data_IF_607287364811
#
_entry.id   IF_607287364811
#
_cell.length_a   1.000
_cell.length_b   1.000
_cell.length_c   1.000
_cell.angle_alpha   90.00
_cell.angle_beta   90.00
_cell.angle_gamma   90.00
#
_symmetry.space_group_name_H-M   'P 1'
#
loop_
_entity.id
_entity.type
_entity.pdbx_description
1 polymer ?
#
# COMPACT_ATOMS: atom_id res chain seq x y z
N UNK A 1 0.81 6.65 24.29
CA UNK A 1 1.47 6.07 22.67
C UNK A 1 0.62 6.63 21.81
N UNK A 2 0.99 7.41 21.15
CA UNK A 2 -0.13 7.20 19.66
C UNK A 2 -0.44 5.94 18.59
N UNK A 3 -1.41 5.83 18.69
CA UNK A 3 -1.96 5.19 18.29
C UNK A 3 -1.20 5.18 16.42
N UNK A 4 -0.09 4.97 16.04
CA UNK A 4 0.15 5.28 14.69
C UNK A 4 -0.47 3.41 13.90
N UNK A 5 -0.66 3.29 12.92
CA UNK A 5 -0.26 2.40 12.21
C UNK A 5 0.49 2.32 11.31
N UNK A 6 -0.07 1.91 9.81
CA UNK A 6 1.20 1.57 8.96
C UNK A 6 0.70 2.57 7.49
N UNK A 7 1.69 2.90 6.51
CA UNK A 7 1.41 3.16 5.12
C UNK A 7 1.77 2.14 4.63
N UNK A 8 0.91 0.94 3.41
CA UNK A 8 1.23 0.31 2.54
C UNK A 8 1.35 0.48 1.62
N UNK A 9 2.49 0.33 0.92
CA UNK A 9 2.60 0.32 -0.50
C UNK A 9 3.24 -0.50 -1.10
N UNK A 10 3.03 -0.53 -2.46
CA UNK A 10 3.93 -1.81 -3.28
C UNK A 10 4.51 -1.24 -3.96
N UNK A 11 5.62 -2.35 -4.76
CA UNK A 11 6.72 -1.94 -5.35
C UNK A 11 5.76 -2.10 -7.01
N UNK A 12 4.27 -2.39 -7.09
CA UNK A 12 3.44 -2.16 -8.33
C UNK A 12 2.20 -2.18 -7.78
N UNK A 13 1.37 -2.12 -8.43
CA UNK A 13 -0.35 -2.81 -8.38
C UNK A 13 -0.40 -4.16 -8.81
N UNK A 14 -0.99 -5.10 -8.28
CA UNK A 14 -1.85 -5.96 -8.13
C UNK A 14 -0.60 -6.59 -7.26
N UNK A 15 0.20 -6.34 -6.45
CA UNK A 15 1.47 -7.37 -5.54
C UNK A 15 0.78 -7.83 -4.33
N UNK A 16 -0.59 -7.27 -3.98
CA UNK A 16 -1.20 -8.09 -2.75
C UNK A 16 -1.20 -6.55 -1.30
N UNK A 17 -1.24 -5.71 -2.21
CA UNK A 17 -1.60 -4.58 -1.20
C UNK A 17 -2.48 -4.90 0.02
N UNK A 18 -3.27 -5.02 -0.74
CA UNK A 18 -4.94 -5.46 -0.50
C UNK A 18 -5.40 -6.33 0.66
N UNK A 19 -4.85 -7.71 -0.29
CA UNK A 19 -5.05 -9.10 0.79
C UNK A 19 -3.89 -8.87 2.02
N UNK A 20 -2.62 -8.22 1.81
CA UNK A 20 -1.93 -7.81 3.37
C UNK A 20 -2.47 -7.22 4.40
N UNK A 21 -2.77 -6.24 3.74
CA UNK A 21 -4.06 -5.39 4.60
C UNK A 21 -5.24 -6.61 5.22
N UNK A 22 -5.78 -6.79 4.68
CA UNK A 22 -7.05 -7.58 4.89
C UNK A 22 -6.10 -9.11 6.00
N UNK A 23 -5.40 -9.09 5.98
CA UNK A 23 -4.35 -10.24 7.07
C UNK A 23 -4.28 -8.91 8.37
N UNK A 24 -3.72 -7.94 8.24
CA UNK A 24 -3.75 -7.31 9.37
C UNK A 24 -4.86 -6.78 10.03
N UNK A 25 -5.98 -6.52 9.35
CA UNK A 25 -6.86 -6.03 9.57
C UNK A 25 -7.86 -7.50 10.90
N UNK A 26 -7.54 -8.53 10.26
CA UNK A 26 -7.92 -9.88 10.81
C UNK A 26 -7.40 -10.13 12.08
N UNK A 27 -6.07 -9.90 12.11
CA UNK A 27 -5.25 -10.64 13.48
C UNK A 27 -5.09 -9.67 14.21
N UNK A 28 -5.01 -7.98 13.88
CA UNK A 28 -4.80 -6.90 15.27
C UNK A 28 -6.32 -6.17 14.53
N UNK A 29 -5.71 -5.17 15.90
CA UNK A 29 -7.22 -4.39 15.37
C UNK A 29 -7.44 -2.71 14.57
N UNK A 30 -7.04 -2.91 13.80
CA UNK A 30 -6.78 -1.64 12.63
C UNK A 30 -7.69 -1.38 12.39
N UNK A 31 -8.11 0.32 11.91
CA UNK A 31 -8.72 0.46 11.06
C UNK A 31 -8.01 0.45 9.76
N UNK A 32 -8.50 0.73 8.35
CA UNK A 32 -8.06 0.76 6.78
C UNK A 32 -8.95 2.23 6.65
N UNK A 33 -7.86 2.72 5.82
CA UNK A 33 -8.43 3.67 4.93
C UNK A 33 -7.54 3.87 3.63
N UNK A 34 -8.09 3.43 2.42
CA UNK A 34 -7.51 3.92 1.44
C UNK A 34 -7.80 5.35 0.53
N UNK A 35 -7.35 6.42 0.42
CA UNK A 35 -7.42 7.82 0.31
C UNK A 35 -7.72 8.07 -0.82
N UNK A 36 -7.16 7.51 -2.17
CA UNK A 36 -7.46 7.51 -3.36
C UNK A 36 -8.04 6.29 -3.71
N UNK A 37 -9.18 6.27 -4.52
CA UNK A 37 -9.55 4.68 -4.73
C UNK A 37 -10.05 4.68 -6.14
N UNK A 38 -9.34 4.06 -6.89
CA UNK A 38 -9.51 4.02 -8.59
C UNK A 38 -10.33 2.44 -8.86
N UNK A 39 -10.64 2.58 -9.81
CA UNK A 39 -11.74 1.23 -10.42
C UNK A 39 -12.95 0.76 -9.20
N UNK A 40 -13.48 1.66 -8.69
CA UNK A 40 -14.34 1.72 -7.94
C UNK A 40 -15.68 0.31 -8.25
N UNK A 41 -16.07 0.29 -9.14
CA UNK A 41 -17.46 -0.63 -9.54
C UNK A 41 -16.37 -2.37 -9.80
N UNK A 42 -15.16 -2.22 -10.41
CA UNK A 42 -14.20 -3.47 -10.91
C UNK A 42 -13.40 -4.20 -9.48
N UNK A 43 -12.38 -3.31 -8.96
CA UNK A 43 -11.83 -3.42 -7.70
C UNK A 43 -11.51 -2.45 -6.80
N UNK A 44 -12.43 -2.97 -6.30
CA UNK A 44 -12.88 -2.31 -4.77
C UNK A 44 -12.35 -2.77 -3.61
N UNK A 45 -10.89 -2.46 -3.11
CA UNK A 45 -10.26 -2.79 -2.13
C UNK A 45 -11.07 -2.89 -0.51
N UNK A 46 -11.97 -1.92 -0.41
CA UNK A 46 -12.65 -1.91 0.90
C UNK A 46 -13.60 -2.68 0.65
N UNK A 47 -14.28 -3.46 -0.42
CA UNK A 47 -14.96 -3.84 -1.08
C UNK A 47 -14.47 -5.26 -0.46
N UNK A 48 -13.65 -5.87 -0.74
CA UNK A 48 -12.82 -7.02 -0.95
C UNK A 48 -12.37 -7.48 0.33
N UNK A 49 -12.02 -6.34 1.27
CA UNK A 49 -11.00 -7.16 2.50
C UNK A 49 -12.58 -6.69 3.59
N UNK A 50 -13.59 -6.24 2.88
CA UNK A 50 -15.27 -6.21 4.28
C UNK A 50 -15.68 -7.77 3.69
N UNK A 51 -15.92 -8.49 2.34
CA UNK A 51 -16.39 -9.57 2.04
C UNK A 51 -15.82 -10.86 2.63
N UNK A 52 -14.09 -10.43 2.48
CA UNK A 52 -13.08 -12.09 2.92
C UNK A 52 -12.80 -12.17 4.48
N UNK A 53 -13.24 -11.14 5.27
CA UNK A 53 -12.40 -10.71 6.89
C UNK A 53 -13.87 -11.23 7.71
N UNK A 54 -15.02 -10.02 7.38
CA UNK A 54 -16.28 -10.28 8.30
C UNK A 54 -16.78 -9.60 9.43
N UNK A 55 -15.48 -8.25 9.18
CA UNK A 55 -15.20 -7.66 9.72
C UNK A 55 -16.27 -5.96 9.87
N UNK A 56 -16.62 -5.72 11.04
CA UNK A 56 -17.71 -4.38 11.30
C UNK A 56 -17.48 -3.33 10.50
N UNK A 57 -18.55 -3.15 9.97
CA UNK A 57 -18.56 -1.29 9.03
C UNK A 57 -17.97 -0.36 9.86
N UNK A 58 -17.76 -0.05 10.74
CA UNK A 58 -17.10 0.64 11.39
C UNK A 58 -15.23 1.54 11.13
N UNK A 59 -14.96 -0.04 10.81
CA UNK A 59 -13.75 -0.33 11.17
C UNK A 59 -12.78 0.72 9.62
N UNK A 60 -13.89 0.96 8.42
CA UNK A 60 -13.49 1.50 7.50
C UNK A 60 -13.85 2.66 6.72
N UNK A 61 -12.26 3.83 6.27
CA UNK A 61 -12.87 4.84 6.20
C UNK A 61 -13.06 5.47 4.89
N UNK A 62 -13.90 6.42 4.63
CA UNK A 62 -14.46 6.51 2.76
C UNK A 62 -12.95 6.70 2.57
N UNK A 63 -12.88 7.04 1.34
CA UNK A 63 -12.26 7.81 0.27
C UNK A 63 -11.99 8.92 -0.20
N UNK A 64 -11.43 9.56 -0.28
CA UNK A 64 -11.58 10.95 -0.26
C UNK A 64 -11.38 11.31 -1.70
N UNK A 65 -11.04 10.58 -2.36
CA UNK A 65 -11.10 9.96 -4.46
C UNK A 65 -11.59 8.57 -4.15
N UNK A 66 -12.46 8.35 -5.45
CA UNK A 66 -12.81 7.54 -5.54
C UNK A 66 -13.70 7.53 -7.34
N UNK A 67 -12.91 6.80 -7.80
CA UNK A 67 -12.85 7.43 -9.62
C UNK A 67 -13.28 5.92 -10.04
N UNK A 68 -13.88 5.73 -11.39
CA UNK A 68 -14.41 4.88 -12.16
C UNK A 68 -13.63 3.96 -12.75
N UNK A 69 -12.40 4.24 -13.69
CA UNK A 69 -11.47 3.60 -13.90
C UNK A 69 -10.70 3.01 -13.94
N UNK A 70 -10.06 1.59 -13.79
CA UNK A 70 -8.50 1.45 -13.27
C UNK A 70 -7.84 1.94 -13.46
N UNK A 71 -7.57 3.00 -13.65
CA UNK A 71 -5.90 4.03 -14.40
C UNK A 71 -5.49 4.44 -13.03
N UNK A 72 -3.71 4.89 -13.33
CA UNK A 72 -3.58 5.55 -12.25
C UNK A 72 -4.14 6.46 -11.87
N UNK A 73 -4.34 6.90 -10.55
CA UNK A 73 -4.74 8.53 -10.51
C UNK A 73 -5.08 9.71 -10.70
N UNK A 74 -4.08 9.98 -11.79
CA UNK A 74 -3.97 11.38 -12.43
C UNK A 74 -4.41 11.12 -13.94
N UNK A 75 -4.24 9.70 -14.11
CA UNK A 75 -5.39 9.41 -15.16
C UNK A 75 -6.55 9.70 -15.15
N UNK A 76 -7.00 8.80 -13.96
CA UNK A 76 -8.67 8.65 -13.48
C UNK A 76 -9.40 9.85 -13.55
N UNK A 77 -8.59 10.82 -12.45
CA UNK A 77 -9.01 11.51 -12.05
C UNK A 77 -8.99 13.22 -13.51
N UNK A 78 -8.47 12.79 -14.60
CA UNK A 78 -8.54 13.86 -15.95
C UNK A 78 -9.79 13.45 -16.75
N UNK A 79 -9.46 11.76 -16.36
CA UNK A 79 -10.80 11.46 -17.35
C UNK A 79 -12.55 12.09 -16.56
N UNK A 80 -12.55 12.18 -15.64
CA UNK A 80 -13.28 12.13 -14.66
C UNK A 80 -13.78 13.89 -14.20
N UNK A 81 -12.80 14.54 -15.12
CA UNK A 81 -12.65 15.85 -14.20
C UNK A 81 -12.59 16.91 -13.47
N UNK A 82 -11.99 15.64 -12.06
CA UNK A 82 -11.48 15.90 -10.74
C UNK A 82 -10.20 16.13 -10.64
N UNK A 83 -9.91 17.69 -9.75
CA UNK A 83 -8.48 17.63 -9.60
C UNK A 83 -8.26 17.05 -8.16
N UNK A 84 -7.01 15.94 -8.37
CA UNK A 84 -6.80 15.37 -6.43
C UNK A 84 -5.67 16.81 -6.08
N UNK A 85 -6.27 17.21 -4.80
CA UNK A 85 -5.99 17.87 -4.23
C UNK A 85 -5.47 17.33 -3.07
N UNK A 86 -3.83 17.45 -3.02
CA UNK A 86 -3.49 16.68 -1.76
C UNK A 86 -3.99 18.02 -0.31
N UNK A 87 -4.27 18.89 -0.71
CA UNK A 87 -4.43 19.71 1.22
C UNK A 87 -6.18 19.23 1.34
N UNK A 88 -6.72 18.60 0.40
CA UNK A 88 -7.91 17.91 1.16
C UNK A 88 -7.61 16.59 1.44
N UNK A 89 -7.10 16.11 1.28
CA UNK A 89 -6.26 14.48 1.53
C UNK A 89 -6.14 14.74 2.75
N UNK A 90 -6.91 14.90 4.04
CA UNK A 90 -6.57 14.26 5.38
C UNK A 90 -6.79 13.13 6.05
N UNK A 91 -6.33 12.78 7.45
CA UNK A 91 -5.80 11.71 7.76
C UNK A 91 -7.28 11.36 8.85
N UNK A 92 -8.67 10.59 8.76
CA UNK A 92 -9.40 10.37 9.34
C UNK A 92 -9.09 10.38 11.10
N UNK A 93 -10.21 10.77 11.71
CA UNK A 93 -10.03 10.18 12.78
C UNK A 93 -10.17 8.63 13.24
N UNK A 94 -9.61 8.18 14.09
CA UNK A 94 -9.51 6.55 14.23
C UNK A 94 -9.36 6.36 15.88
N UNK A 95 -9.93 5.69 16.89
CA UNK A 95 -9.80 5.60 17.79
C UNK A 95 -8.75 4.49 18.06
N UNK A 96 -8.64 3.44 16.88
CA UNK A 96 -7.51 2.40 16.50
C UNK A 96 -6.04 2.68 15.78
N UNK A 97 -5.08 2.05 15.45
CA UNK A 97 -4.32 2.07 14.92
C UNK A 97 -4.40 2.05 12.80
N UNK A 98 -4.03 3.21 12.07
CA UNK A 98 -4.84 2.59 11.04
C UNK A 98 -3.86 2.12 9.76
N UNK A 99 -4.41 1.33 9.19
CA UNK A 99 -3.66 0.99 8.07
C UNK A 99 -4.19 2.26 6.56
N UNK A 100 -2.86 2.90 6.27
CA UNK A 100 -3.53 3.55 5.10
C UNK A 100 -2.92 2.88 3.99
N UNK A 101 -3.37 2.48 2.67
CA UNK A 101 -3.02 2.21 1.53
C UNK A 101 -3.10 2.88 0.37
N UNK A 102 -1.81 2.92 -0.13
CA UNK A 102 -1.62 3.40 -1.72
C UNK A 102 -1.87 2.55 -2.90
N UNK A 103 -2.36 4.27 -3.45
CA UNK A 103 -2.62 2.96 -4.96
C UNK A 103 -1.44 3.04 -5.68
N UNK A 104 -1.28 1.85 -5.70
CA UNK A 104 0.28 1.51 -6.68
C UNK A 104 1.61 1.37 -6.16
N UNK A 105 2.27 1.76 -7.22
CA UNK A 105 3.71 2.00 -6.27
C UNK A 105 4.07 3.02 -5.88
N UNK A 106 5.61 4.02 -5.27
CA UNK A 106 5.60 4.81 -4.35
C UNK A 106 5.87 6.22 -5.80
N UNK A 107 6.32 5.84 -7.05
CA UNK A 107 6.21 6.71 -7.61
C UNK A 107 4.84 6.82 -8.65
N UNK A 108 3.67 6.48 -8.49
CA UNK A 108 2.54 6.62 -9.09
C UNK A 108 2.00 8.22 -9.01
N UNK A 109 2.02 8.57 -10.41
CA UNK A 109 1.10 10.13 -10.54
C UNK A 109 -0.43 9.95 -9.29
N UNK A 110 -0.54 11.06 -8.63
CA UNK A 110 -1.53 11.44 -7.96
C UNK A 110 -2.49 12.94 -8.96
N UNK A 111 -1.52 13.79 -9.29
CA UNK A 111 -2.09 14.76 -10.06
C UNK A 111 -0.54 15.15 -11.46
N UNK A 112 -0.24 16.47 -11.65
CA UNK A 112 0.69 17.27 -12.18
C UNK A 112 1.82 17.48 -11.64
N UNK A 113 1.31 17.50 -10.37
CA UNK A 113 2.77 17.86 -9.03
C UNK A 113 3.20 16.81 -8.37
N UNK A 114 2.22 15.81 -7.95
CA UNK A 114 2.40 15.01 -6.71
C UNK A 114 2.53 13.45 -7.09
N UNK A 115 3.64 12.62 -6.86
CA UNK A 115 3.36 11.71 -6.29
C UNK A 115 2.63 10.54 -5.27
N UNK A 116 2.59 9.40 -5.38
CA UNK A 116 2.43 9.02 -4.01
C UNK A 116 3.56 9.06 -2.86
N UNK A 117 4.58 9.29 -3.54
CA UNK A 117 5.79 9.15 -2.31
C UNK A 117 4.97 10.38 -1.14
N UNK A 118 4.82 11.50 -2.09
CA UNK A 118 4.22 12.86 -1.42
C UNK A 118 3.38 12.62 -0.08
N UNK A 119 2.64 11.78 -0.55
CA UNK A 119 1.29 11.83 0.61
C UNK A 119 1.79 10.75 1.37
N UNK A 120 3.20 9.86 1.22
CA UNK A 120 3.53 8.90 1.99
C UNK A 120 4.68 10.21 3.59
N UNK A 121 5.27 10.90 2.87
CA UNK A 121 5.94 12.01 3.54
C UNK A 121 4.83 12.74 4.11
N UNK A 122 3.31 13.06 3.51
CA UNK A 122 2.49 14.19 4.43
C UNK A 122 2.02 13.42 5.57
N UNK A 123 1.42 11.75 5.81
CA UNK A 123 1.59 11.54 7.00
C UNK A 123 2.19 10.69 7.73
N UNK A 124 3.49 10.55 7.41
CA UNK A 124 4.96 10.60 8.31
C UNK A 124 4.36 8.75 9.04
N UNK A 125 3.73 7.72 8.02
CA UNK A 125 3.32 6.66 8.97
C UNK A 125 4.77 6.18 8.59
N UNK A 126 5.26 4.96 9.72
CA UNK A 126 5.94 3.75 9.04
C UNK A 126 5.23 3.23 7.78
N UNK A 127 6.16 2.54 6.84
CA UNK A 127 5.75 2.08 5.40
C UNK A 127 6.47 0.50 5.61
N UNK A 128 5.15 -0.01 4.66
CA UNK A 128 5.35 -1.34 4.91
C UNK A 128 5.60 -1.38 3.10
N UNK A 129 6.54 -2.22 2.83
CA UNK A 129 6.55 -2.35 1.17
C UNK A 129 6.12 -3.84 0.70
N UNK A 130 5.02 -3.91 0.09
CA UNK A 130 4.94 -5.38 -0.57
C UNK A 130 5.02 -6.01 -2.07
N UNK A 131 5.48 -6.99 -2.03
CA UNK A 131 6.25 -7.41 -3.42
C UNK A 131 5.79 -7.97 -3.51
N UNK A 132 5.31 -8.91 -4.96
CA UNK A 132 5.08 -10.38 -5.32
C UNK A 132 6.39 -10.87 -6.14
N UNK A 133 6.04 -11.94 -4.95
CA UNK A 133 7.34 -12.90 -5.48
C UNK A 133 7.61 -13.78 -6.93
N UNK A 134 7.77 -13.00 -7.69
CA UNK A 134 8.54 -13.44 -9.23
C UNK A 134 9.39 -12.47 -10.25
N UNK A 135 10.03 -13.22 -11.02
CA UNK A 135 10.96 -12.61 -11.64
C UNK A 135 11.12 -11.19 -11.72
N UNK A 136 12.24 -10.10 -11.33
CA UNK A 136 12.29 -8.71 -10.99
C UNK A 136 12.19 -8.26 -9.70
N UNK A 137 11.40 -9.49 -8.89
CA UNK A 137 11.21 -8.64 -7.94
C UNK A 137 11.95 -8.03 -6.56
N UNK A 138 13.18 -8.93 -6.99
CA UNK A 138 14.43 -8.25 -6.36
C UNK A 138 14.98 -6.57 -6.85
N UNK A 139 15.42 -6.46 -8.34
CA UNK A 139 14.83 -5.46 -8.48
C UNK A 139 13.79 -4.23 -8.47
N UNK A 140 12.96 -4.40 -8.76
CA UNK A 140 12.15 -3.01 -8.35
C UNK A 140 11.57 -2.97 -6.62
N UNK A 141 11.90 -4.07 -6.05
CA UNK A 141 11.65 -3.75 -4.58
C UNK A 141 12.86 -3.05 -3.66
N UNK A 142 14.37 -3.52 -4.45
CA UNK A 142 15.70 -2.57 -4.31
C UNK A 142 15.39 -0.75 -4.70
N UNK A 143 14.67 -0.63 -5.79
CA UNK A 143 14.67 0.59 -6.35
C UNK A 143 13.50 1.16 -5.67
N UNK A 144 12.57 0.92 -4.92
CA UNK A 144 11.65 1.31 -4.54
C UNK A 144 12.28 1.54 -2.48
N UNK A 145 12.91 0.62 -2.45
CA UNK A 145 13.54 0.93 -0.79
C UNK A 145 15.10 1.93 -0.81
N UNK A 146 15.35 2.32 -1.88
CA UNK A 146 16.37 2.88 -2.04
C UNK A 146 15.90 4.03 -2.20
N UNK A 147 14.52 4.63 -3.04
CA UNK A 147 13.89 5.74 -3.14
C UNK A 147 13.05 6.24 -1.98
N UNK A 148 12.77 5.22 -0.89
CA UNK A 148 11.83 5.20 0.46
C UNK A 148 13.65 6.24 1.07
N UNK A 149 14.20 5.54 1.26
CA UNK A 149 16.00 5.51 1.89
C UNK A 149 16.46 7.43 1.47
N UNK A 150 16.64 7.26 0.54
CA UNK A 150 16.66 9.06 0.18
C UNK A 150 15.56 9.80 0.45
N UNK A 151 14.52 9.49 0.52
CA UNK A 151 14.01 11.16 1.13
C UNK A 151 13.38 10.59 2.64
N UNK A 152 14.09 9.55 3.14
CA UNK A 152 14.22 9.49 4.90
C UNK A 152 13.12 8.93 5.83
N UNK A 153 12.39 8.13 4.36
CA UNK A 153 10.89 8.06 4.77
C UNK A 153 11.31 6.16 5.79
N UNK A 154 10.87 6.25 6.97
CA UNK A 154 10.76 5.44 7.88
C UNK A 154 10.41 3.84 7.36
N UNK A 155 10.98 2.84 6.92
CA UNK A 155 10.99 1.95 6.20
C UNK A 155 10.38 0.80 7.54
N UNK A 156 9.12 0.31 7.63
CA UNK A 156 9.13 -0.49 8.94
C UNK A 156 9.92 -2.18 8.31
N UNK A 157 9.35 -2.35 7.38
CA UNK A 157 10.09 -3.88 6.34
C UNK A 157 8.63 -4.23 5.11
N UNK A 158 9.78 -5.48 4.31
CA UNK A 158 9.34 -5.77 2.96
C UNK A 158 8.34 -7.14 3.72
N UNK A 159 7.29 -7.10 2.73
CA UNK A 159 6.50 -8.54 2.83
C UNK A 159 6.48 -8.98 1.31
N UNK A 160 7.12 -10.32 1.38
CA UNK A 160 7.33 -10.89 -0.31
C UNK A 160 5.58 -11.75 -0.44
N UNK A 161 4.99 -11.73 -1.20
CA UNK A 161 3.72 -12.45 -1.41
C UNK A 161 3.74 -12.91 -2.76
N UNK A 162 2.46 -13.98 -2.66
CA UNK A 162 2.57 -15.05 -4.00
C UNK A 162 3.27 -15.70 -4.11
N UNK A 163 4.35 -16.04 -3.45
CA UNK A 163 4.92 -17.47 -2.84
C UNK A 163 4.44 -18.69 -3.69
N UNK A 164 4.87 -19.62 -4.58
CA UNK A 164 4.97 -20.40 -5.75
C UNK A 164 5.68 -21.60 -5.09
N UNK A 165 7.02 -21.41 -4.99
CA UNK A 165 8.33 -21.80 -4.30
C UNK A 165 8.99 -21.56 -2.96
N UNK A 166 8.53 -22.21 -2.29
CA UNK A 166 8.96 -21.98 -0.66
C UNK A 166 10.45 -21.20 -0.87
N UNK A 167 11.56 -22.40 -1.62
CA UNK A 167 13.01 -22.25 -2.14
C UNK A 167 13.53 -20.68 -2.41
N UNK A 168 12.57 -20.47 -4.00
CA UNK A 168 12.62 -19.42 -4.29
C UNK A 168 12.42 -17.76 -3.88
N UNK A 169 11.42 -18.37 -2.99
CA UNK A 169 10.87 -17.47 -1.72
C UNK A 169 11.85 -16.81 -0.82
N UNK A 170 12.45 -18.11 -0.40
CA UNK A 170 13.43 -17.72 0.81
C UNK A 170 15.16 -16.96 0.12
N UNK A 171 15.33 -17.27 -1.36
CA UNK A 171 16.48 -16.49 -2.26
C UNK A 171 15.88 -15.66 -2.30
N UNK A 172 15.28 -15.08 -2.65
CA UNK A 172 14.29 -13.56 -3.17
C UNK A 172 14.96 -12.99 -1.54
N UNK A 173 14.27 -13.67 -0.64
CA UNK A 173 14.04 -12.83 0.58
C UNK A 173 15.10 -12.26 0.87
N UNK A 174 15.82 -13.23 1.29
CA UNK A 174 17.55 -13.26 1.52
C UNK A 174 18.16 -12.01 1.10
N UNK A 175 18.13 -12.41 -0.67
CA UNK A 175 18.38 -11.18 -1.40
C UNK A 175 18.19 -9.66 -1.28
N UNK A 176 16.94 -9.80 -0.85
CA UNK A 176 15.92 -8.59 -0.35
C UNK A 176 16.70 -7.80 0.26
N UNK A 177 17.20 -8.57 1.74
CA UNK A 177 17.48 -8.23 3.35
C UNK A 177 19.13 -7.88 2.91
N UNK A 178 19.57 -8.73 2.33
CA UNK A 178 21.38 -8.59 2.22
C UNK A 178 21.55 -7.20 1.30
N UNK A 179 20.73 -6.90 0.18
CA UNK A 179 21.13 -5.71 -0.21
C UNK A 179 20.24 -4.48 -0.25
N UNK A 180 19.21 -4.61 0.00
CA UNK A 180 18.05 -3.60 0.78
C UNK A 180 18.30 -3.15 1.99
N UNK A 181 19.39 -4.17 2.78
CA UNK A 181 19.14 -3.67 4.29
C UNK A 181 18.37 -3.49 4.87
N UNK A 182 17.06 -4.44 5.19
CA UNK A 182 15.86 -4.41 5.31
C UNK A 182 15.64 -5.78 5.57
N UNK A 183 14.21 -5.95 6.82
CA UNK A 183 13.85 -6.83 6.86
C UNK A 183 12.93 -7.48 6.02
N UNK A 184 12.64 -8.72 5.74
CA UNK A 184 11.68 -9.13 4.98
C UNK A 184 10.53 -9.95 6.32
N UNK A 185 9.64 -8.92 6.56
CA UNK A 185 8.81 -9.42 8.02
C UNK A 185 7.74 -10.44 7.70
N UNK A 186 7.65 -10.98 6.32
CA UNK A 186 7.11 -12.20 5.88
C UNK A 186 6.63 -12.43 4.67
N UNK A 187 6.62 -14.18 4.54
CA UNK A 187 6.85 -14.61 3.12
C UNK A 187 5.09 -14.82 2.96
N UNK A 188 4.37 -14.75 2.03
CA UNK A 188 2.37 -15.21 2.16
C UNK A 188 2.94 -16.29 0.47
N UNK A 189 2.42 -17.06 1.16
CA UNK A 189 2.35 -17.98 -0.39
C UNK A 189 0.68 -18.16 -0.21
N UNK A 190 0.34 -18.40 -1.90
CA UNK A 190 -1.00 -18.39 -2.00
C UNK A 190 -1.41 -19.89 -1.67
#
# INVERSE_FOLDING_TARGET
>A
MSKKGFFITGTDTGVGKTFFSSILMKKYNFDYWKPIQTGKFIENDTSYIKQNIGIKKNRFHKPIYSFKKPLSPHLASNYEKISINMKKIKKPNSDRPLIIEGAGGILVPLNKKNLLIDLIKKFKFPVIVVSKSILGTINHTLMTLEILKKNKINIFGVILNNIKNKKEGDENAKSIEDFGNIKVLAQISL
#
